data_IF_291043650311
#
_entry.id   IF_291043650311
#
_cell.length_a   1.000
_cell.length_b   1.000
_cell.length_c   1.000
_cell.angle_alpha   90.00
_cell.angle_beta   90.00
_cell.angle_gamma   90.00
#
_symmetry.space_group_name_H-M   'P 1'
#
loop_
_entity.id
_entity.type
_entity.pdbx_description
1 polymer ?
#
# COMPACT_ATOMS: atom_id res chain seq x y z
N UNK A 1 12.45 22.11 -25.38
CA UNK A 1 12.39 20.82 -25.85
C UNK A 1 12.40 20.02 -24.33
N UNK A 2 13.61 20.21 -23.63
CA UNK A 2 14.21 19.69 -22.11
C UNK A 2 13.16 19.92 -21.50
N UNK A 3 12.81 20.99 -21.14
CA UNK A 3 11.59 21.55 -20.15
C UNK A 3 10.32 20.99 -20.52
N UNK A 4 9.84 20.73 -21.59
CA UNK A 4 8.37 20.28 -21.76
C UNK A 4 8.56 18.35 -21.47
N UNK A 5 9.69 18.26 -21.40
CA UNK A 5 9.84 16.84 -21.50
C UNK A 5 9.58 16.32 -19.95
N UNK A 6 10.49 17.25 -19.28
CA UNK A 6 10.45 16.65 -17.52
C UNK A 6 9.28 17.22 -17.22
N UNK A 7 8.60 18.65 -18.00
CA UNK A 7 6.54 18.98 -17.07
C UNK A 7 6.12 17.46 -17.42
N UNK A 8 5.94 17.10 -18.87
CA UNK A 8 5.10 15.92 -19.09
C UNK A 8 5.63 15.00 -17.94
N UNK A 9 6.83 14.27 -17.68
CA UNK A 9 6.98 13.49 -17.48
C UNK A 9 6.79 13.51 -15.51
N UNK A 10 7.02 15.08 -14.76
CA UNK A 10 6.21 15.42 -13.79
C UNK A 10 5.14 15.01 -13.37
N UNK A 11 4.13 15.37 -14.64
CA UNK A 11 2.55 15.30 -14.45
C UNK A 11 2.64 13.56 -14.34
N UNK A 12 3.00 12.51 -15.44
CA UNK A 12 2.95 11.55 -15.20
C UNK A 12 3.23 10.57 -13.68
N UNK A 13 4.34 11.42 -13.22
CA UNK A 13 5.28 11.04 -11.93
C UNK A 13 3.52 11.12 -10.88
N UNK A 14 3.28 12.11 -10.75
CA UNK A 14 1.50 12.85 -9.90
C UNK A 14 0.70 12.39 -9.96
N UNK A 15 0.58 11.96 -11.63
CA UNK A 15 -1.18 10.98 -11.84
C UNK A 15 -0.69 9.85 -10.97
N UNK A 16 0.04 8.96 -11.06
CA UNK A 16 0.42 7.57 -10.44
C UNK A 16 0.58 7.54 -9.32
N UNK A 17 1.67 8.87 -8.12
CA UNK A 17 1.57 8.98 -7.15
C UNK A 17 0.01 9.19 -6.62
N UNK A 18 -0.85 10.07 -6.97
CA UNK A 18 -2.46 9.91 -6.38
C UNK A 18 -3.07 8.94 -6.43
N UNK A 19 -2.68 8.04 -7.72
CA UNK A 19 -3.53 7.09 -7.83
C UNK A 19 -3.35 5.20 -6.93
N UNK A 20 -1.32 5.81 -6.49
CA UNK A 20 -1.06 4.62 -5.90
C UNK A 20 -1.55 5.52 -3.70
N UNK A 21 -1.18 6.45 -3.44
CA UNK A 21 -2.08 6.89 -2.53
C UNK A 21 -3.29 6.11 -2.41
N UNK A 22 -4.16 6.92 -2.95
CA UNK A 22 -5.73 6.24 -2.80
C UNK A 22 -5.93 4.75 -2.99
N UNK A 23 -5.34 3.92 -3.54
CA UNK A 23 -5.08 2.63 -3.33
C UNK A 23 -4.57 2.16 -1.97
N UNK A 24 -3.56 3.19 -1.65
CA UNK A 24 -2.84 2.47 -0.49
C UNK A 24 -3.88 2.92 0.25
N UNK A 25 -4.90 3.91 0.51
CA UNK A 25 -6.40 4.46 1.42
C UNK A 25 -6.95 2.97 1.53
N UNK A 26 -7.30 3.03 0.85
CA UNK A 26 -8.34 1.93 0.43
C UNK A 26 -7.76 0.32 0.78
N UNK A 27 -6.22 -0.04 0.61
CA UNK A 27 -5.80 -1.44 1.52
C UNK A 27 -6.02 -1.37 3.34
N UNK A 28 -5.30 0.05 3.43
CA UNK A 28 -5.59 0.23 4.90
C UNK A 28 -6.60 0.18 5.27
N UNK A 29 -8.08 0.65 4.52
CA UNK A 29 -9.17 0.15 5.31
C UNK A 29 -9.79 -1.18 5.03
N UNK A 30 -9.58 -2.27 4.21
CA UNK A 30 -9.76 -3.25 3.65
C UNK A 30 -8.81 -4.01 5.36
N UNK A 31 -7.76 -3.34 5.34
CA UNK A 31 -6.69 -4.41 6.20
C UNK A 31 -7.08 -4.19 7.37
N UNK A 32 -7.96 -3.54 8.31
CA UNK A 32 -8.55 -3.11 9.36
C UNK A 32 -9.25 -3.94 9.62
N UNK A 33 -10.34 -4.31 8.91
CA UNK A 33 -11.87 -5.12 8.79
C UNK A 33 -10.93 -6.71 8.93
N UNK A 34 -9.90 -7.16 8.10
CA UNK A 34 -9.54 -8.23 7.87
C UNK A 34 -8.81 -8.84 9.39
N UNK A 35 -8.33 -7.40 9.98
CA UNK A 35 -7.56 -8.09 10.98
C UNK A 35 -8.37 -8.17 12.28
N UNK A 36 -9.50 -7.31 12.40
CA UNK A 36 -10.83 -7.57 13.74
C UNK A 36 -11.17 -9.03 13.30
N UNK A 37 -11.57 -9.33 11.95
CA UNK A 37 -11.95 -10.82 11.65
C UNK A 37 -11.06 -11.85 11.67
N UNK A 38 -9.89 -11.80 11.69
CA UNK A 38 -8.61 -12.69 12.17
C UNK A 38 -8.80 -12.52 14.16
N UNK A 39 -8.62 -11.08 14.40
CA UNK A 39 -8.97 -11.37 16.12
C UNK A 39 -10.14 -12.20 16.69
N UNK A 40 -11.77 -12.15 15.85
CA UNK A 40 -12.63 -12.37 16.33
C UNK A 40 -12.75 -14.09 15.95
N UNK A 41 -11.71 -15.03 15.49
CA UNK A 41 -11.29 -16.46 15.06
C UNK A 41 -10.86 -16.67 15.46
N UNK A 42 -9.38 -15.71 16.14
CA UNK A 42 -9.07 -16.39 17.24
C UNK A 42 -9.42 -16.21 18.45
N UNK A 43 -9.96 -15.83 18.89
CA UNK A 43 -11.21 -15.74 20.26
C UNK A 43 -12.13 -16.96 20.10
N UNK A 44 -12.84 -17.52 18.61
CA UNK A 44 -13.42 -18.32 18.69
C UNK A 44 -12.47 -19.64 18.54
N UNK A 45 -11.57 -20.01 18.38
CA UNK A 45 -10.77 -21.10 18.35
C UNK A 45 -10.32 -21.49 19.65
N UNK A 46 -9.81 -20.20 20.86
CA UNK A 46 -9.75 -20.51 21.89
C UNK A 46 -10.92 -21.01 22.66
N UNK A 47 -12.34 -20.62 22.57
CA UNK A 47 -13.18 -20.68 23.14
C UNK A 47 -13.96 -21.99 22.60
N UNK A 48 -13.61 -22.49 21.68
CA UNK A 48 -14.21 -23.72 21.15
C UNK A 48 -13.64 -25.11 20.78
N UNK A 49 -12.23 -24.59 21.28
CA UNK A 49 -10.68 -25.69 20.62
C UNK A 49 -11.21 -27.00 20.17
N UNK A 50 -12.08 -26.48 19.23
CA UNK A 50 -12.03 -27.32 17.66
C UNK A 50 -11.08 -27.04 16.52
N UNK A 51 -10.88 -28.63 16.06
CA UNK A 51 -9.76 -28.27 15.15
C UNK A 51 -10.04 -27.14 13.75
N UNK A 52 -11.10 -26.88 13.63
CA UNK A 52 -12.08 -26.57 12.55
C UNK A 52 -11.78 -24.93 12.80
N UNK A 53 -11.76 -24.59 13.78
CA UNK A 53 -12.04 -22.96 14.48
C UNK A 53 -10.40 -22.77 14.63
N UNK A 54 -9.32 -23.48 14.44
CA UNK A 54 -8.09 -23.32 14.45
C UNK A 54 -7.88 -22.93 12.63
N UNK A 55 -8.37 -24.01 12.21
CA UNK A 55 -8.12 -23.87 10.82
C UNK A 55 -9.09 -22.48 10.14
N UNK A 56 -9.64 -22.02 10.72
CA UNK A 56 -10.49 -20.82 10.22
C UNK A 56 -9.58 -19.37 10.59
N UNK A 57 -9.51 -19.59 11.86
CA UNK A 57 -7.96 -18.40 12.75
C UNK A 57 -6.87 -18.67 11.56
N UNK A 58 -6.60 -19.45 11.73
CA UNK A 58 -5.20 -19.93 10.71
C UNK A 58 -5.42 -18.98 8.82
N UNK A 59 -6.18 -19.33 8.35
CA UNK A 59 -6.54 -18.79 7.17
C UNK A 59 -7.03 -17.33 7.21
N UNK A 60 -7.16 -16.44 8.66
CA UNK A 60 -7.83 -15.48 8.19
C UNK A 60 -6.50 -14.97 8.54
N UNK A 61 -5.33 -15.04 9.63
CA UNK A 61 -4.51 -14.60 9.88
C UNK A 61 -2.92 -14.59 8.53
N UNK A 62 -3.35 -16.03 7.85
CA UNK A 62 -2.92 -15.90 6.03
C UNK A 62 -3.13 -14.78 5.43
N UNK A 63 -4.25 -14.44 5.58
CA UNK A 63 -4.98 -13.14 4.90
C UNK A 63 -4.65 -11.92 5.14
N UNK A 64 -4.65 -11.54 6.28
CA UNK A 64 -4.21 -10.68 7.31
C UNK A 64 -2.54 -10.14 6.67
N UNK A 65 -1.87 -11.53 6.92
CA UNK A 65 -0.34 -11.19 6.78
C UNK A 65 -0.06 -11.06 5.17
N UNK A 66 -0.94 -11.52 4.27
CA UNK A 66 -0.81 -11.36 2.82
C UNK A 66 -1.03 -9.48 2.38
N UNK A 67 -2.21 -9.25 2.67
CA UNK A 67 -2.92 -8.04 2.85
C UNK A 67 -1.31 -6.95 3.25
N UNK A 68 -1.07 -7.52 4.38
CA UNK A 68 0.23 -6.36 5.23
C UNK A 68 1.30 -5.83 3.67
N UNK A 69 1.50 -7.25 3.96
CA UNK A 69 2.80 -7.49 2.55
C UNK A 69 2.46 -6.52 1.50
N UNK A 70 1.48 -6.60 0.77
CA UNK A 70 0.69 -5.80 -0.34
C UNK A 70 0.71 -4.24 0.31
N UNK A 71 0.14 -3.75 1.38
CA UNK A 71 0.34 -2.71 1.92
C UNK A 71 1.70 -2.34 1.91
N UNK A 72 2.79 -2.91 2.59
CA UNK A 72 4.31 -2.41 2.71
C UNK A 72 4.61 -2.09 1.20
N UNK A 73 4.71 -3.29 0.18
CA UNK A 73 5.43 -2.73 -1.23
C UNK A 73 4.35 -1.63 -1.74
N UNK A 74 3.03 -1.29 -1.57
CA UNK A 74 2.11 -0.40 -1.97
C UNK A 74 3.09 0.98 -1.45
N UNK A 75 3.25 1.06 -0.50
CA UNK A 75 3.71 2.16 0.50
C UNK A 75 5.22 2.31 0.33
N UNK A 76 6.19 1.36 -0.55
CA UNK A 76 7.53 1.52 -0.87
C UNK A 76 7.10 2.36 -2.19
N UNK A 77 6.00 2.25 -3.07
CA UNK A 77 5.92 1.98 -3.95
C UNK A 77 5.30 3.94 -4.24
N UNK A 78 5.09 4.28 -2.89
CA UNK A 78 4.11 5.50 -3.27
C UNK A 78 5.72 6.63 -2.80
N UNK A 79 6.71 5.57 -1.86
CA UNK A 79 8.01 6.62 -1.18
C UNK A 79 8.52 6.37 -2.60
N UNK A 80 8.95 5.65 -3.10
CA UNK A 80 9.03 5.92 -4.55
C UNK A 80 9.28 7.01 -5.15
N UNK A 81 7.80 6.88 -5.97
CA UNK A 81 7.06 8.31 -6.48
C UNK A 81 7.45 9.71 -5.62
N UNK A 82 7.24 9.68 -4.67
CA UNK A 82 7.68 10.72 -4.16
C UNK A 82 8.71 11.26 -4.17
N UNK A 83 10.00 10.62 -4.10
CA UNK A 83 11.59 10.65 -4.32
C UNK A 83 11.00 11.15 -6.01
N UNK A 84 10.94 10.40 -6.78
CA UNK A 84 10.92 10.59 -7.92
C UNK A 84 10.02 11.93 -8.35
N UNK A 85 9.30 12.12 -8.03
CA UNK A 85 8.75 13.82 -8.00
C UNK A 85 9.58 14.76 -7.56
N UNK A 86 10.12 14.66 -6.53
CA UNK A 86 11.32 15.69 -6.02
C UNK A 86 12.29 16.23 -6.75
N UNK A 87 12.93 14.81 -7.46
CA UNK A 87 14.29 14.68 -8.05
C UNK A 87 13.49 15.96 -10.02
N UNK A 88 12.93 15.61 -10.18
CA UNK A 88 11.53 16.05 -11.25
C UNK A 88 11.85 17.29 -10.84
N UNK A 89 11.02 17.83 -9.56
CA UNK A 89 10.79 19.24 -9.19
C UNK A 89 12.24 19.99 -9.44
N UNK A 90 13.22 19.97 -8.73
CA UNK A 90 14.78 20.08 -8.63
C UNK A 90 15.13 20.52 -9.58
N UNK A 91 14.82 19.51 -10.71
CA UNK A 91 15.11 19.38 -12.15
C UNK A 91 14.57 20.63 -12.84
N UNK A 92 13.44 20.72 -12.95
CA UNK A 92 12.51 21.88 -13.54
C UNK A 92 13.17 23.70 -12.76
N UNK A 93 13.38 23.56 -11.58
CA UNK A 93 13.45 24.66 -10.73
C UNK A 93 14.58 25.08 -11.37
N UNK A 94 16.07 24.16 -10.82
CA UNK A 94 17.67 24.74 -11.09
C UNK A 94 17.85 24.64 -12.33
N UNK A 95 17.24 24.02 -13.24
CA UNK A 95 17.57 23.99 -15.17
C UNK A 95 19.10 23.39 -15.45
N UNK A 96 19.44 22.84 -14.19
CA UNK A 96 20.31 22.02 -14.49
C UNK A 96 20.03 21.03 -15.46
N UNK A 97 20.91 20.19 -16.29
CA UNK A 97 20.49 20.18 -17.77
C UNK A 97 21.21 18.50 -16.92
#
# INVERSE_FOLDING_TARGET
>A
MHRVLLERRLRDVHARLVRAREELAVLNEQLTVVQESADEARVRALVSETPLATQEHNEATRHADAMVRARDALGKTVADLERRQDELLDAVVTGKQ
#
